data_IF_539006100180
#
_entry.id   IF_539006100180
#
_cell.length_a   1.000
_cell.length_b   1.000
_cell.length_c   1.000
_cell.angle_alpha   90.00
_cell.angle_beta   90.00
_cell.angle_gamma   90.00
#
_symmetry.space_group_name_H-M   'P 1'
#
loop_
_entity.id
_entity.type
_entity.pdbx_description
1 polymer ?
#
# COMPACT_ATOMS: atom_id res chain seq x y z
N UNK A 1 8.11 -4.61 -12.64
CA UNK A 1 6.73 -4.36 -11.51
C UNK A 1 7.35 -3.41 -10.51
N UNK A 2 6.28 -2.41 -10.09
CA UNK A 2 6.36 -1.43 -9.15
C UNK A 2 5.31 -1.77 -8.07
N UNK A 3 5.71 -1.04 -6.72
CA UNK A 3 4.67 -1.16 -5.43
C UNK A 3 4.37 -0.17 -5.61
N UNK A 4 3.08 0.28 -5.47
CA UNK A 4 2.34 1.40 -5.18
C UNK A 4 2.28 1.46 -3.68
N UNK A 5 2.69 2.26 -2.56
CA UNK A 5 2.27 2.63 -1.39
C UNK A 5 1.64 3.73 -0.96
N UNK A 6 0.51 3.70 -0.30
CA UNK A 6 -0.25 4.63 0.28
C UNK A 6 -0.28 4.50 1.66
N UNK A 7 -0.32 5.73 2.47
CA UNK A 7 -0.07 5.65 4.09
C UNK A 7 -1.56 6.35 3.79
N UNK A 8 -2.63 6.05 4.36
CA UNK A 8 -4.08 6.36 4.86
C UNK A 8 -4.16 6.92 6.14
N UNK A 9 -4.19 8.16 6.67
CA UNK A 9 -4.62 8.83 8.10
C UNK A 9 -5.93 9.12 7.61
N UNK A 10 -6.43 8.22 8.78
CA UNK A 10 -8.13 8.32 8.57
C UNK A 10 -8.62 9.56 9.90
N UNK A 11 -9.38 10.34 9.24
CA UNK A 11 -9.79 11.38 10.13
C UNK A 11 -11.26 11.49 10.36
N UNK A 12 -12.17 10.74 9.54
CA UNK A 12 -13.13 10.43 9.47
C UNK A 12 -13.67 8.96 10.04
N UNK A 13 -15.12 8.57 9.77
CA UNK A 13 -15.45 7.45 9.85
C UNK A 13 -15.05 6.08 9.48
N UNK A 14 -14.39 5.27 10.44
CA UNK A 14 -13.46 4.22 10.17
C UNK A 14 -14.01 3.26 9.60
N UNK A 15 -15.59 2.93 9.90
CA UNK A 15 -16.34 1.91 8.99
C UNK A 15 -16.81 2.64 7.66
N UNK A 16 -17.60 3.49 7.73
CA UNK A 16 -17.03 4.20 6.44
C UNK A 16 -16.18 4.71 5.10
N UNK A 17 -15.26 5.14 5.83
CA UNK A 17 -13.52 5.25 4.73
C UNK A 17 -13.42 3.11 4.64
N UNK A 18 -13.17 2.47 5.45
CA UNK A 18 -13.42 0.44 4.84
C UNK A 18 -14.38 0.36 3.68
N UNK A 19 -15.38 0.93 3.73
CA UNK A 19 -16.61 0.51 2.97
C UNK A 19 -16.02 1.58 1.55
N UNK A 20 -16.14 2.64 1.25
CA UNK A 20 -15.17 3.33 0.87
C UNK A 20 -13.68 2.75 -0.22
N UNK A 21 -13.32 2.47 0.50
CA UNK A 21 -11.58 1.68 0.26
C UNK A 21 -12.12 0.80 -0.20
N UNK A 22 -13.25 -0.10 0.19
CA UNK A 22 -13.45 -1.83 -0.66
C UNK A 22 -13.53 -1.20 -2.24
N UNK A 23 -14.17 -0.71 -2.27
CA UNK A 23 -14.87 -0.23 -3.65
C UNK A 23 -13.70 0.43 -4.82
N UNK A 24 -13.01 1.01 -4.40
CA UNK A 24 -11.91 1.67 -4.70
C UNK A 24 -10.92 0.25 -5.01
N UNK A 25 -10.23 -0.70 -4.02
CA UNK A 25 -9.92 -1.92 -3.74
C UNK A 25 -10.22 -2.77 -5.80
N UNK A 26 -11.64 -2.72 -5.36
CA UNK A 26 -12.17 -3.54 -6.29
C UNK A 26 -12.53 -3.05 -7.35
N UNK A 27 -12.38 -1.68 -7.65
CA UNK A 27 -11.85 -1.54 -9.30
C UNK A 27 -10.52 -1.51 -9.75
N UNK A 28 -9.29 -1.54 -8.70
CA UNK A 28 -8.10 -1.65 -9.03
C UNK A 28 -7.74 -2.59 -9.16
N UNK A 29 -8.01 -3.79 -8.65
CA UNK A 29 -8.06 -5.02 -8.74
C UNK A 29 -8.53 -5.68 -9.83
N UNK A 30 -9.57 -5.34 -10.46
CA UNK A 30 -9.69 -5.48 -11.90
C UNK A 30 -9.22 -4.82 -13.05
N UNK A 31 -8.28 -3.98 -12.51
CA UNK A 31 -7.09 -3.15 -13.94
C UNK A 31 -6.35 -4.22 -14.36
N UNK A 32 -6.01 -4.05 -15.93
CA UNK A 32 -4.83 -4.32 -16.22
C UNK A 32 -3.57 -4.28 -15.80
N UNK A 33 -2.49 -5.11 -15.63
CA UNK A 33 -1.15 -5.02 -14.95
C UNK A 33 -1.42 -5.19 -13.26
N UNK A 34 -2.10 -5.34 -12.72
CA UNK A 34 -2.67 -5.21 -10.95
C UNK A 34 -2.04 -6.72 -11.10
N UNK A 35 -1.43 -6.78 -9.72
CA UNK A 35 -0.61 -8.08 -9.45
C UNK A 35 -1.34 -8.67 -8.34
N UNK A 36 -1.80 -7.72 -7.21
CA UNK A 36 -2.07 -8.18 -5.76
C UNK A 36 -2.28 -6.70 -4.91
N UNK A 37 -2.48 -7.30 -3.80
CA UNK A 37 -2.57 -6.20 -2.61
C UNK A 37 -2.30 -6.25 -1.28
N UNK A 38 -1.99 -5.57 -0.48
CA UNK A 38 -1.98 -6.02 0.98
C UNK A 38 -2.66 -4.59 1.69
N UNK A 39 -3.52 -4.81 2.97
CA UNK A 39 -4.00 -3.71 3.61
C UNK A 39 -3.47 -4.04 5.08
N UNK A 40 -2.69 -2.73 5.25
CA UNK A 40 -2.01 -3.24 6.33
C UNK A 40 -2.75 -1.96 7.73
N UNK A 41 -2.91 -2.47 8.73
CA UNK A 41 -3.52 -1.40 9.68
C UNK A 41 -2.32 -0.65 10.96
N UNK A 42 -2.49 0.05 11.60
CA UNK A 42 -1.01 0.43 12.42
C UNK A 42 -1.59 -0.29 13.87
N UNK A 43 -0.86 -0.74 14.60
CA UNK A 43 -1.38 -1.96 15.47
C UNK A 43 -1.11 -1.41 16.76
N UNK A 44 -2.53 -0.64 17.25
CA UNK A 44 -2.10 0.28 18.26
C UNK A 44 -2.06 1.85 18.00
N UNK A 45 -3.21 2.57 18.60
CA UNK A 45 -3.12 4.13 18.07
C UNK A 45 -4.01 4.12 17.18
N UNK A 46 -3.56 5.63 16.38
CA UNK A 46 -4.66 5.88 15.40
C UNK A 46 -4.91 5.11 14.51
N UNK A 47 -5.74 5.51 13.57
CA UNK A 47 -6.43 5.11 12.79
C UNK A 47 -5.84 5.01 11.33
N UNK A 48 -4.24 4.58 10.95
CA UNK A 48 -3.47 4.67 10.41
C UNK A 48 -3.66 3.33 9.39
N UNK A 49 -3.68 3.45 8.22
CA UNK A 49 -3.81 2.32 7.49
C UNK A 49 -2.36 2.37 6.16
N UNK A 50 -1.15 1.39 6.18
CA UNK A 50 -1.01 0.97 4.75
C UNK A 50 -1.57 0.53 3.46
N UNK A 51 -1.71 0.68 2.23
CA UNK A 51 -2.22 -0.04 0.90
C UNK A 51 -0.80 -0.70 0.06
N UNK A 52 -0.97 -1.43 0.47
CA UNK A 52 0.65 -1.70 -0.87
C UNK A 52 -0.34 -2.62 -2.32
N UNK A 53 -0.30 -2.15 -3.33
CA UNK A 53 -0.50 -2.75 -4.18
C UNK A 53 0.55 -3.19 -5.37
N UNK A 54 1.22 -3.99 -5.89
CA UNK A 54 1.87 -4.70 -6.64
C UNK A 54 1.54 -4.63 -8.24
N UNK A 55 2.10 -3.85 -9.23
CA UNK A 55 1.63 -3.55 -10.66
C UNK A 55 2.92 -4.26 -11.79
N UNK A 56 2.56 -5.03 -12.53
CA UNK A 56 3.55 -5.01 -13.96
C UNK A 56 4.63 -4.19 -13.89
N UNK A 57 4.06 -2.57 -14.34
CA UNK A 57 4.96 -1.78 -14.38
C UNK A 57 4.04 -0.05 -14.18
N UNK A 58 5.12 0.94 -14.06
CA UNK A 58 4.23 1.95 -13.64
C UNK A 58 3.25 2.75 -15.01
N UNK A 59 3.47 2.06 -16.22
CA UNK A 59 2.27 2.61 -16.76
C UNK A 59 0.97 2.16 -16.76
N UNK A 60 0.75 0.94 -16.46
CA UNK A 60 -0.53 0.09 -16.31
C UNK A 60 -1.19 0.87 -14.78
N UNK A 61 -0.38 0.92 -13.67
CA UNK A 61 -0.84 1.89 -12.61
C UNK A 61 -1.31 3.13 -12.90
N UNK A 62 -0.93 3.62 -14.04
CA UNK A 62 -1.23 5.66 -14.21
C UNK A 62 -2.42 5.29 -14.93
N UNK A 63 -2.34 4.62 -15.79
CA UNK A 63 -3.99 4.29 -16.83
C UNK A 63 -4.75 4.01 -15.91
N UNK A 64 -4.72 3.56 -14.45
CA UNK A 64 -5.81 2.79 -13.89
C UNK A 64 -6.32 4.04 -12.74
N UNK A 65 -5.03 5.14 -12.35
CA UNK A 65 -5.57 6.30 -11.22
C UNK A 65 -5.65 7.04 -12.24
N UNK A 66 -5.54 7.18 -13.96
CA UNK A 66 -5.82 8.21 -14.60
C UNK A 66 -7.68 8.11 -14.94
N UNK A 67 -8.17 7.27 -14.54
CA UNK A 67 -9.71 6.77 -15.49
C UNK A 67 -10.47 7.65 -14.99
N UNK A 68 -11.61 8.31 -15.35
CA UNK A 68 -12.58 8.70 -14.70
C UNK A 68 -13.62 7.92 -13.77
N UNK A 69 -13.48 6.74 -14.21
CA UNK A 69 -13.87 6.19 -12.92
C UNK A 69 -12.95 5.29 -11.59
N UNK A 70 -12.14 5.81 -11.59
CA UNK A 70 -10.81 5.94 -10.33
C UNK A 70 -11.43 7.38 -9.95
N UNK A 71 -11.11 8.42 -10.72
CA UNK A 71 -12.01 9.71 -9.86
C UNK A 71 -13.29 10.33 -9.14
N UNK A 72 -14.18 9.15 -9.62
CA UNK A 72 -15.14 9.44 -9.14
C UNK A 72 -15.52 8.50 -7.86
N UNK A 73 -14.61 7.47 -8.16
CA UNK A 73 -14.50 6.05 -6.57
C UNK A 73 -13.42 7.02 -5.35
N UNK A 74 -12.77 7.91 -5.43
CA UNK A 74 -12.01 8.16 -4.85
C UNK A 74 -12.48 9.68 -4.01
N UNK A 75 -13.08 10.26 -4.65
CA UNK A 75 -13.72 11.71 -4.45
C UNK A 75 -14.50 11.30 -3.09
N UNK A 76 -15.16 10.13 -2.55
CA UNK A 76 -15.19 9.84 -1.18
C UNK A 76 -14.35 9.42 0.10
N UNK A 77 -13.18 9.25 -0.45
CA UNK A 77 -11.98 8.54 0.52
C UNK A 77 -11.55 10.38 0.77
N UNK A 78 -11.03 11.22 -0.06
CA UNK A 78 -10.63 12.27 -0.11
C UNK A 78 -11.36 13.48 2.03
N UNK A 79 -12.46 13.01 2.04
CA UNK A 79 -12.96 13.44 3.26
C UNK A 79 -12.72 12.82 4.52
N UNK A 80 -12.75 11.44 4.17
CA UNK A 80 -12.08 10.30 5.62
C UNK A 80 -10.81 9.96 6.00
N UNK A 81 -9.91 10.36 5.08
CA UNK A 81 -8.37 10.09 5.28
C UNK A 81 -7.53 11.06 4.35
N UNK A 82 -6.46 11.55 4.73
CA UNK A 82 -5.16 11.80 3.85
C UNK A 82 -4.46 10.58 3.47
N UNK A 83 -4.85 10.87 2.09
CA UNK A 83 -3.46 10.09 1.38
C UNK A 83 -1.33 10.32 0.99
N UNK A 84 -1.34 9.71 1.22
CA UNK A 84 0.53 9.92 1.27
C UNK A 84 0.70 8.87 -0.02
N UNK A 85 0.47 8.88 -1.42
CA UNK A 85 0.28 8.09 -2.16
C UNK A 85 2.03 8.31 -2.54
N UNK A 86 2.94 6.99 -2.84
CA UNK A 86 3.84 7.04 -4.03
C UNK A 86 4.25 5.43 -4.60
N UNK A 87 5.23 5.58 -6.04
CA UNK A 87 5.16 4.22 -6.26
C UNK A 87 6.52 4.39 -5.97
N UNK A 88 7.29 2.67 -5.89
CA UNK A 88 8.52 2.43 -5.11
C UNK A 88 9.01 1.00 -6.25
N UNK A 89 10.08 0.97 -6.29
CA UNK A 89 10.44 -0.36 -6.69
C UNK A 89 11.26 -1.09 -5.83
N UNK A 90 11.44 -2.71 -6.16
CA UNK A 90 12.20 -3.70 -5.35
C UNK A 90 13.59 -3.05 -5.47
N UNK A 91 14.77 -2.84 -4.43
CA UNK A 91 15.37 -3.26 -4.06
C UNK A 91 16.48 -4.80 -3.39
N UNK A 92 17.57 -4.78 -3.64
CA UNK A 92 17.75 -5.87 -2.94
C UNK A 92 17.89 -5.76 -1.81
N UNK A 93 17.89 -7.00 -0.80
CA UNK A 93 17.97 -7.28 0.53
C UNK A 93 19.79 -6.93 0.62
N UNK A 94 19.91 -6.16 1.31
CA UNK A 94 21.24 -5.64 1.75
C UNK A 94 21.59 -6.83 3.07
N UNK A 95 21.96 -8.27 2.87
CA UNK A 95 22.19 -9.27 4.33
C UNK A 95 22.48 -8.38 5.04
N UNK A 96 22.61 -8.32 6.46
CA UNK A 96 23.29 -8.07 7.58
C UNK A 96 24.01 -9.33 7.45
N UNK A 97 25.66 -8.68 7.36
CA UNK A 97 26.65 -9.96 7.72
C UNK A 97 26.39 -10.28 8.80
N UNK A 98 26.20 -12.01 8.98
CA UNK A 98 26.19 -12.68 9.93
C UNK A 98 27.69 -12.28 10.67
N UNK A 99 27.52 -11.51 11.82
CA UNK A 99 28.81 -11.52 12.61
C UNK A 99 28.33 -12.87 13.03
N UNK A 100 29.54 -13.87 13.12
CA UNK A 100 29.78 -15.14 14.14
C UNK A 100 30.42 -14.75 15.41
N UNK A 101 29.71 -15.06 16.21
CA UNK A 101 30.17 -15.03 17.44
C UNK A 101 30.75 -16.19 17.87
N UNK A 102 32.42 -16.11 18.21
CA UNK A 102 33.35 -17.18 18.67
C UNK A 102 32.54 -17.36 19.60
N UNK A 103 31.60 -18.66 20.25
CA UNK A 103 32.15 -19.21 21.40
C UNK A 103 33.33 -19.33 21.46
N UNK A 104 33.95 -19.28 22.83
CA UNK A 104 35.36 -19.46 23.17
C UNK A 104 34.96 -20.95 23.92
N UNK A 105 35.43 -21.83 23.97
CA UNK A 105 35.35 -23.18 24.01
C UNK A 105 36.67 -22.99 25.69
N UNK A 106 36.29 -22.85 26.74
CA UNK A 106 36.75 -22.77 28.14
C UNK A 106 37.07 -24.26 28.34
N UNK A 107 37.87 -24.98 28.24
CA UNK A 107 38.30 -26.06 29.36
C UNK A 107 39.32 -25.47 30.26
#
# INVERSE_FOLDING_TARGET
>A
MVTFVNKLTVHGDVEEFLAAKDRVTAYMSAQPGYLGHRTLRLAGGEPVFLELADWQDAAAHRAAVTSPAFGALVGGLKQLATPEPALYETVPERSAGTAAVPIASGL
#
